data_IF_483409791097
#
_entry.id   IF_483409791097
#
_cell.length_a   1.000
_cell.length_b   1.000
_cell.length_c   1.000
_cell.angle_alpha   90.00
_cell.angle_beta   90.00
_cell.angle_gamma   90.00
#
_symmetry.space_group_name_H-M   'P 1'
#
loop_
_entity.id
_entity.type
_entity.pdbx_description
1 polymer ?
#
# COMPACT_ATOMS: atom_id res chain seq x y z
N UNK A 1 9.30 11.04 -10.62
CA UNK A 1 8.27 10.83 -10.42
C UNK A 1 9.14 9.35 -9.83
N UNK A 2 9.04 9.12 -8.50
CA UNK A 2 9.88 7.77 -7.65
C UNK A 2 8.99 6.52 -8.69
N UNK A 3 9.47 5.78 -8.34
CA UNK A 3 9.08 4.16 -9.37
C UNK A 3 8.42 3.83 -8.26
N UNK A 4 7.09 2.93 -8.65
CA UNK A 4 6.08 1.75 -7.90
C UNK A 4 7.21 0.93 -7.55
N UNK A 5 6.80 0.55 -6.18
CA UNK A 5 7.80 -0.78 -5.61
C UNK A 5 6.83 -1.68 -4.94
N UNK A 6 6.61 -3.12 -4.94
CA UNK A 6 5.94 -4.07 -4.56
C UNK A 6 6.21 -4.28 -2.85
N UNK A 7 5.05 -4.27 -2.60
CA UNK A 7 4.96 -4.45 -0.57
C UNK A 7 3.80 -5.79 -0.61
N UNK A 8 4.22 -6.45 0.85
CA UNK A 8 3.08 -7.15 1.14
C UNK A 8 2.95 -6.60 2.41
N UNK A 9 1.46 -6.67 2.61
CA UNK A 9 0.84 -5.56 3.96
C UNK A 9 1.25 -6.60 5.04
N UNK A 10 1.79 -6.48 5.95
CA UNK A 10 1.61 -7.56 6.85
C UNK A 10 1.47 -6.72 8.39
N UNK A 11 0.31 -5.81 8.20
CA UNK A 11 -0.31 -4.85 9.17
C UNK A 11 -1.36 -3.85 8.33
N UNK A 12 -3.01 -4.15 8.71
CA UNK A 12 -4.03 -3.02 8.67
C UNK A 12 -4.63 -3.02 9.10
N UNK A 13 -5.38 -1.52 9.40
CA UNK A 13 -5.66 -1.08 10.23
C UNK A 13 -7.41 -0.61 9.32
N UNK A 14 -8.30 -0.24 10.38
CA UNK A 14 -10.07 -0.34 9.87
C UNK A 14 -10.19 0.24 8.46
N UNK A 15 -9.76 1.30 8.16
CA UNK A 15 -9.55 2.06 7.16
C UNK A 15 -9.07 1.63 6.10
N UNK A 16 -7.66 0.86 6.57
CA UNK A 16 -6.97 0.01 5.05
C UNK A 16 -8.04 -0.87 4.60
N UNK A 17 -8.38 -2.05 5.27
CA UNK A 17 -9.76 -3.06 5.06
C UNK A 17 -10.82 -2.61 4.48
N UNK A 18 -11.14 -1.46 4.67
CA UNK A 18 -12.27 -0.82 3.99
C UNK A 18 -12.00 -0.79 2.31
N UNK A 19 -10.79 -0.37 1.88
CA UNK A 19 -10.38 0.00 0.70
C UNK A 19 -9.42 -1.12 0.41
N UNK A 20 -9.93 -2.89 0.73
CA UNK A 20 -9.23 -4.12 0.60
C UNK A 20 -7.53 -4.38 0.37
N UNK A 21 -7.37 -3.60 1.23
CA UNK A 21 -5.71 -3.55 2.20
C UNK A 21 -6.00 -4.59 2.91
N UNK A 22 -5.75 -5.82 2.96
CA UNK A 22 -5.44 -7.07 3.84
C UNK A 22 -4.72 -7.45 4.18
N UNK A 23 -3.88 -8.12 5.53
CA UNK A 23 -2.83 -8.45 5.79
C UNK A 23 -2.29 -9.74 5.17
N UNK A 24 -1.54 -9.50 4.30
CA UNK A 24 -1.21 -10.57 3.47
C UNK A 24 -1.31 -9.99 1.69
N UNK A 25 -1.78 -9.21 1.96
CA UNK A 25 -2.07 -8.65 0.33
C UNK A 25 -0.87 -8.02 -0.54
N UNK A 26 -0.89 -8.22 -1.32
CA UNK A 26 0.79 -7.66 -2.21
C UNK A 26 0.09 -6.13 -2.73
N UNK A 27 1.06 -5.43 -2.76
CA UNK A 27 0.29 -3.97 -3.20
C UNK A 27 1.42 -3.44 -3.41
N UNK A 28 1.04 -2.48 -4.56
CA UNK A 28 2.74 -1.23 -4.96
C UNK A 28 2.31 -0.14 -4.15
N UNK A 29 2.99 0.48 -3.73
CA UNK A 29 3.54 1.33 -2.84
C UNK A 29 4.96 2.60 -3.38
N UNK A 30 4.63 3.71 -3.41
CA UNK A 30 5.70 4.79 -4.30
C UNK A 30 5.56 5.26 -2.36
N UNK A 31 7.00 6.02 -2.23
CA UNK A 31 7.26 6.94 -1.04
C UNK A 31 6.66 7.93 -0.96
N UNK A 32 5.77 8.29 0.26
CA UNK A 32 4.80 9.08 0.96
C UNK A 32 5.37 11.10 0.98
N UNK A 33 4.72 11.45 1.20
CA UNK A 33 5.78 13.25 1.87
C UNK A 33 6.44 12.77 3.38
N UNK A 34 6.39 11.84 3.72
CA UNK A 34 7.33 11.41 4.62
C UNK A 34 7.91 10.11 4.51
N UNK A 35 9.13 10.06 5.46
CA UNK A 35 10.22 8.98 5.25
C UNK A 35 9.35 7.87 5.45
N UNK A 36 8.65 7.82 6.38
CA UNK A 36 8.04 6.42 7.35
C UNK A 36 6.79 6.09 6.78
N UNK A 37 6.03 7.16 5.75
CA UNK A 37 4.96 6.62 4.71
C UNK A 37 5.39 6.61 3.11
N UNK A 38 4.23 5.76 3.07
CA UNK A 38 4.35 4.89 1.85
C UNK A 38 2.99 4.86 1.14
N UNK A 39 2.51 5.53 -0.30
CA UNK A 39 1.43 5.30 -0.58
C UNK A 39 0.83 4.51 -1.92
N UNK A 40 0.01 3.59 -1.41
CA UNK A 40 -0.49 2.68 -1.61
C UNK A 40 -0.83 3.06 -2.84
N UNK A 41 -0.91 2.70 -4.56
CA UNK A 41 -1.47 3.50 -5.53
C UNK A 41 -1.98 2.05 -6.19
N UNK A 42 -1.31 0.71 -5.84
CA UNK A 42 -2.87 -0.39 -6.47
C UNK A 42 -2.40 -1.75 -5.75
N UNK A 43 -3.43 -2.59 -5.56
CA UNK A 43 -3.34 -3.80 -4.92
C UNK A 43 -3.28 -4.61 -6.07
N UNK A 44 -2.20 -5.36 -6.02
CA UNK A 44 -2.15 -6.70 -6.90
C UNK A 44 -3.16 -7.61 -6.63
N UNK A 45 -3.49 -7.85 -7.53
CA UNK A 45 -4.85 -9.10 -7.95
C UNK A 45 -6.29 -8.53 -7.62
N UNK A 46 -6.32 -7.15 -7.42
CA UNK A 46 -7.41 -6.45 -7.82
C UNK A 46 -7.22 -6.21 -9.16
N UNK A 47 -8.48 -5.69 -9.86
CA UNK A 47 -8.80 -5.44 -11.65
C UNK A 47 -8.49 -4.36 -11.86
N UNK A 48 -8.62 -3.20 -10.80
CA UNK A 48 -8.11 -1.75 -11.06
C UNK A 48 -7.11 -1.11 -9.81
N UNK A 49 -6.24 -0.09 -10.30
CA UNK A 49 -5.69 0.75 -9.28
C UNK A 49 -6.81 1.41 -8.35
N UNK A 50 -6.04 1.76 -7.06
CA UNK A 50 -6.83 2.50 -6.18
C UNK A 50 -7.25 3.90 -7.15
N UNK A 51 -8.65 4.41 -6.82
CA UNK A 51 -8.80 5.88 -7.36
C UNK A 51 -8.33 7.17 -6.39
N UNK A 52 -8.05 6.49 -5.23
CA UNK A 52 -6.72 7.22 -4.55
C UNK A 52 -6.05 6.60 -3.77
N UNK A 53 -5.17 6.62 -3.71
CA UNK A 53 -3.59 6.59 -3.41
C UNK A 53 -3.79 6.34 -1.64
N UNK A 54 -3.50 5.06 -0.85
CA UNK A 54 -3.77 5.00 0.18
C UNK A 54 -2.37 5.28 1.22
N UNK A 55 -2.33 6.18 1.78
CA UNK A 55 -1.38 6.40 2.84
C UNK A 55 -0.98 5.55 3.87
N UNK A 56 -0.40 4.57 3.65
CA UNK A 56 0.14 3.71 4.91
C UNK A 56 1.90 3.70 5.45
N UNK A 57 1.38 3.26 7.01
CA UNK A 57 3.21 3.57 7.76
C UNK A 57 3.98 2.40 6.66
N UNK A 58 5.29 2.78 6.80
CA UNK A 58 6.48 1.94 5.89
C UNK A 58 6.63 0.11 6.78
N UNK A 59 6.38 0.91 8.26
CA UNK A 59 6.19 -0.55 9.18
C UNK A 59 5.08 -1.56 9.13
N UNK A 60 4.19 -0.79 8.69
CA UNK A 60 3.13 -1.73 7.82
C UNK A 60 3.12 -2.74 6.61
N UNK A 61 4.18 -2.67 6.18
CA UNK A 61 4.30 -2.63 4.88
C UNK A 61 5.76 -3.42 4.53
N UNK A 62 5.77 -4.81 3.96
CA UNK A 62 7.24 -5.19 3.96
C UNK A 62 7.65 -5.71 2.21
N UNK A 63 8.50 -5.13 2.04
CA UNK A 63 8.87 -5.73 1.15
C UNK A 63 8.95 -6.90 0.73
N UNK A 64 8.47 -7.16 -1.07
CA UNK A 64 8.15 -8.44 -1.18
C UNK A 64 9.23 -9.17 -2.35
#
# INVERSE_FOLDING_TARGET
>A
MAAPKTYTVVEADFYDQQEGLTVGATVEAIPGSSADQLLVTQIIGHAFPLDEPVAMYASQLQAA
#
